data_IF_046938565650
#
_entry.id   IF_046938565650
#
_cell.length_a   1.000
_cell.length_b   1.000
_cell.length_c   1.000
_cell.angle_alpha   90.00
_cell.angle_beta   90.00
_cell.angle_gamma   90.00
#
_symmetry.space_group_name_H-M   'P 1'
#
loop_
_entity.id
_entity.type
_entity.pdbx_description
1 polymer ?
#
# COMPACT_ATOMS: atom_id res chain seq x y z
N UNK A 1 25.02 20.93 -61.50
CA UNK A 1 24.27 22.17 -61.33
C UNK A 1 23.53 22.07 -60.12
N UNK A 2 23.64 22.82 -58.97
CA UNK A 2 23.64 24.13 -58.96
C UNK A 2 21.90 24.49 -58.51
N UNK A 3 21.50 24.88 -57.67
CA UNK A 3 21.92 25.48 -56.32
C UNK A 3 20.88 25.56 -54.96
N UNK A 4 21.42 25.33 -54.06
CA UNK A 4 21.10 26.10 -52.74
C UNK A 4 20.29 26.88 -52.54
N UNK A 5 19.38 26.66 -51.15
CA UNK A 5 18.60 27.76 -50.61
C UNK A 5 18.65 26.87 -49.10
N UNK A 6 19.66 27.44 -48.07
CA UNK A 6 19.52 28.50 -46.76
C UNK A 6 18.51 28.23 -45.77
N UNK A 7 19.07 28.29 -44.85
CA UNK A 7 19.19 28.58 -43.55
C UNK A 7 18.00 29.25 -43.50
N UNK A 8 16.53 28.29 -42.59
CA UNK A 8 16.28 28.72 -41.35
C UNK A 8 16.62 28.08 -39.98
N UNK A 9 17.39 29.62 -39.27
CA UNK A 9 17.77 29.72 -37.89
C UNK A 9 16.22 29.75 -37.10
N UNK A 10 15.33 28.62 -36.55
CA UNK A 10 14.59 28.56 -35.75
C UNK A 10 14.92 29.10 -34.62
N UNK A 11 15.12 30.20 -33.96
CA UNK A 11 15.37 31.30 -33.26
C UNK A 11 14.72 30.85 -32.36
N UNK A 12 14.73 30.14 -30.96
CA UNK A 12 14.04 29.62 -29.72
C UNK A 12 14.86 31.34 -29.29
N UNK A 13 13.76 32.21 -29.46
CA UNK A 13 13.35 33.02 -28.60
C UNK A 13 12.90 32.75 -27.15
N UNK A 14 13.60 31.91 -26.74
CA UNK A 14 12.86 31.72 -25.03
C UNK A 14 12.47 32.89 -24.61
N UNK A 15 11.06 33.22 -24.92
CA UNK A 15 10.24 33.84 -23.94
C UNK A 15 10.42 34.01 -22.77
N UNK A 16 11.53 34.46 -22.25
CA UNK A 16 11.18 34.71 -20.38
C UNK A 16 10.60 35.81 -20.33
N UNK A 17 9.38 35.11 -20.29
CA UNK A 17 7.94 35.45 -19.89
C UNK A 17 8.18 35.88 -18.15
N UNK A 18 8.54 36.89 -17.75
CA UNK A 18 8.38 37.45 -16.20
C UNK A 18 7.13 37.16 -15.98
N UNK A 19 6.72 36.42 -14.79
CA UNK A 19 5.91 36.32 -13.76
C UNK A 19 5.12 37.47 -13.26
N UNK A 20 4.76 38.44 -14.49
CA UNK A 20 4.12 39.85 -13.84
C UNK A 20 3.14 40.13 -15.26
N UNK A 21 2.28 40.67 -14.85
CA UNK A 21 1.06 41.37 -15.61
C UNK A 21 2.16 42.72 -16.02
N UNK A 22 1.67 43.01 -17.53
CA UNK A 22 2.18 44.25 -18.45
C UNK A 22 1.83 45.11 -17.60
N UNK A 23 2.99 46.11 -17.78
CA UNK A 23 2.20 47.61 -17.11
C UNK A 23 1.19 47.84 -17.10
N UNK A 24 0.18 48.01 -16.38
CA UNK A 24 -1.33 48.79 -16.19
C UNK A 24 -1.43 50.41 -16.72
N UNK A 25 -2.78 50.25 -17.41
CA UNK A 25 -2.85 51.27 -17.25
C UNK A 25 -3.72 52.10 -16.14
N UNK A 26 -3.74 53.48 -15.73
CA UNK A 26 -4.50 53.76 -14.70
C UNK A 26 -6.12 53.19 -14.56
N UNK A 27 -6.42 53.41 -15.79
CA UNK A 27 -7.84 53.56 -15.65
C UNK A 27 -8.15 51.71 -15.81
N UNK A 28 -7.01 50.93 -16.17
CA UNK A 28 -7.03 49.34 -15.50
C UNK A 28 -6.98 49.24 -14.52
N UNK A 29 -6.17 49.96 -13.54
CA UNK A 29 -6.18 49.87 -12.17
C UNK A 29 -7.19 50.29 -11.37
N UNK A 30 -7.66 51.52 -11.91
CA UNK A 30 -9.18 51.83 -11.40
C UNK A 30 -10.24 50.70 -11.10
N UNK A 31 -10.31 50.19 -12.68
CA UNK A 31 -11.32 49.52 -12.48
C UNK A 31 -11.35 47.64 -11.83
N UNK A 32 -10.03 47.36 -11.77
CA UNK A 32 -9.51 46.36 -10.83
C UNK A 32 -10.05 47.35 -9.31
N UNK A 33 -9.33 47.83 -9.03
CA UNK A 33 -9.71 48.41 -7.53
C UNK A 33 -10.78 48.47 -7.10
N UNK A 34 -11.98 48.81 -7.73
CA UNK A 34 -13.31 49.41 -7.84
C UNK A 34 -14.44 47.94 -7.60
N UNK A 35 -13.59 46.36 -8.37
CA UNK A 35 -14.65 45.37 -8.60
C UNK A 35 -14.33 44.87 -7.58
N UNK A 36 -13.31 44.99 -6.53
CA UNK A 36 -13.22 43.76 -5.45
C UNK A 36 -12.49 45.00 -3.92
N UNK A 37 -12.58 45.14 -2.81
CA UNK A 37 -12.09 45.78 -1.59
C UNK A 37 -10.77 44.97 -1.58
N UNK A 38 -10.51 43.73 -2.03
CA UNK A 38 -9.32 43.06 -1.56
C UNK A 38 -8.44 43.29 -2.49
N UNK A 39 -8.44 43.78 -3.79
CA UNK A 39 -7.53 43.88 -4.98
C UNK A 39 -5.88 44.84 -4.68
N UNK A 40 -6.71 45.43 -3.40
CA UNK A 40 -5.74 46.64 -2.49
C UNK A 40 -4.60 45.87 -2.04
N UNK A 41 -4.70 44.85 -1.69
CA UNK A 41 -3.63 44.36 -1.02
C UNK A 41 -2.92 43.88 -1.99
N UNK A 42 -2.68 43.23 -3.51
CA UNK A 42 -1.87 43.11 -4.27
C UNK A 42 -1.12 44.67 -4.62
N UNK A 43 0.56 43.86 -5.11
CA UNK A 43 0.93 45.11 -5.94
C UNK A 43 0.61 45.14 -7.81
N UNK A 44 0.90 46.14 -8.03
CA UNK A 44 0.49 46.88 -9.47
C UNK A 44 1.15 45.54 -10.16
N UNK A 45 2.26 45.15 -9.93
CA UNK A 45 3.32 43.90 -11.23
C UNK A 45 2.18 43.03 -11.28
N UNK A 46 1.15 42.45 -10.43
CA UNK A 46 0.63 41.53 -10.58
C UNK A 46 -0.95 41.48 -10.39
N UNK A 47 -1.27 42.60 -10.26
CA UNK A 47 -3.09 43.02 -9.79
C UNK A 47 -3.95 42.45 -10.55
N UNK A 48 -3.52 42.26 -11.77
CA UNK A 48 -4.61 41.69 -12.71
C UNK A 48 -4.64 40.08 -12.59
N UNK A 49 -3.48 39.81 -12.89
CA UNK A 49 -3.43 37.88 -12.90
C UNK A 49 -4.75 37.90 -10.85
N UNK A 50 -4.07 38.43 -9.48
CA UNK A 50 -4.53 38.09 -9.13
C UNK A 50 -5.52 38.04 -8.61
N UNK A 51 -6.86 38.92 -8.87
CA UNK A 51 -8.15 39.41 -9.26
C UNK A 51 -8.49 37.84 -10.36
N UNK A 52 -8.10 37.95 -11.26
CA UNK A 52 -8.21 36.74 -11.85
C UNK A 52 -8.52 35.44 -11.30
N UNK A 53 -6.73 35.13 -10.49
CA UNK A 53 -6.76 34.19 -9.80
C UNK A 53 -7.74 34.11 -8.36
N UNK A 54 -8.17 35.36 -7.56
CA UNK A 54 -9.14 35.61 -6.90
C UNK A 54 -10.55 35.00 -7.00
N UNK A 55 -11.00 35.56 -8.53
CA UNK A 55 -12.10 34.75 -9.11
C UNK A 55 -12.42 33.71 -9.11
N UNK A 56 -11.03 33.24 -9.74
CA UNK A 56 -11.28 31.47 -9.83
C UNK A 56 -11.28 30.67 -8.73
N UNK A 57 -10.30 31.01 -7.88
CA UNK A 57 -10.48 30.57 -5.96
C UNK A 57 -12.29 30.91 -5.55
N UNK A 58 -12.37 31.59 -5.17
CA UNK A 58 -13.61 31.49 -4.84
C UNK A 58 -14.75 31.07 -5.80
N UNK A 59 -14.55 31.28 -6.93
CA UNK A 59 -15.21 30.28 -7.81
C UNK A 59 -15.47 28.43 -7.47
N UNK A 60 -14.71 28.48 -6.67
CA UNK A 60 -14.59 26.97 -6.52
C UNK A 60 -15.51 26.05 -5.38
N UNK A 61 -15.54 27.34 -4.18
CA UNK A 61 -16.99 27.64 -2.79
C UNK A 61 -18.41 26.86 -3.74
N UNK A 62 -18.84 27.76 -5.19
CA UNK A 62 -19.92 27.97 -5.79
C UNK A 62 -19.90 26.55 -7.19
N UNK A 63 -18.88 26.22 -7.43
CA UNK A 63 -18.79 24.99 -8.93
C UNK A 63 -17.96 24.10 -8.03
N UNK A 64 -17.01 24.13 -7.47
CA UNK A 64 -16.62 22.74 -6.91
C UNK A 64 -17.02 21.49 -6.55
N UNK A 65 -15.66 20.35 -6.31
CA UNK A 65 -16.68 19.23 -6.19
C UNK A 65 -17.01 19.38 -4.65
N UNK A 66 -17.25 19.88 -4.09
CA UNK A 66 -17.69 20.12 -2.23
C UNK A 66 -18.62 21.20 -2.30
N UNK A 67 -20.23 21.09 -2.39
CA UNK A 67 -21.19 21.67 -1.98
C UNK A 67 -20.92 23.03 -1.22
N UNK A 68 -21.33 24.17 -1.40
CA UNK A 68 -21.13 25.41 -1.10
C UNK A 68 -21.19 25.57 0.18
N UNK A 69 -21.92 25.12 0.96
CA UNK A 69 -21.98 25.42 2.95
C UNK A 69 -20.85 24.61 3.33
N UNK A 70 -20.77 23.27 3.11
CA UNK A 70 -19.61 22.42 3.33
C UNK A 70 -18.18 22.94 3.20
N UNK A 71 -18.01 23.47 1.86
CA UNK A 71 -16.80 24.05 1.45
C UNK A 71 -16.76 25.52 2.44
N UNK A 72 -17.97 26.20 2.94
CA UNK A 72 -17.36 27.50 3.88
C UNK A 72 -17.15 26.29 5.53
N UNK A 73 -18.27 25.22 5.71
CA UNK A 73 -17.14 24.69 6.98
C UNK A 73 -16.15 24.52 6.98
N UNK A 74 -15.68 24.06 5.98
CA UNK A 74 -14.09 23.32 6.10
C UNK A 74 -13.42 24.53 5.98
N UNK A 75 -14.02 25.78 5.69
CA UNK A 75 -12.83 27.18 5.34
C UNK A 75 -12.97 27.83 7.00
N UNK A 76 -14.60 27.62 7.54
CA UNK A 76 -13.98 27.91 8.83
C UNK A 76 -13.39 27.65 9.62
N UNK A 77 -13.25 26.08 9.72
CA UNK A 77 -12.52 24.73 10.59
C UNK A 77 -11.00 25.45 10.44
N UNK A 78 -10.62 25.82 9.03
CA UNK A 78 -8.98 26.26 8.72
C UNK A 78 -8.58 27.65 9.51
N UNK A 79 -9.96 28.51 9.33
CA UNK A 79 -9.92 29.98 9.57
C UNK A 79 -9.94 29.82 10.85
N UNK A 80 -10.52 29.08 12.24
CA UNK A 80 -10.35 28.96 13.48
C UNK A 80 -9.17 28.02 14.02
N UNK A 81 -8.37 27.03 13.17
CA UNK A 81 -7.13 26.91 13.18
C UNK A 81 -5.76 27.51 13.39
N UNK A 82 -6.03 28.31 11.79
CA UNK A 82 -5.21 29.49 11.59
C UNK A 82 -4.90 30.75 12.53
N UNK A 83 -6.03 30.99 12.95
CA UNK A 83 -6.52 32.03 13.87
C UNK A 83 -6.98 33.62 12.99
N UNK A 84 -7.32 33.35 12.22
CA UNK A 84 -8.00 34.35 11.02
C UNK A 84 -8.87 35.31 11.49
N UNK A 85 -8.64 36.59 11.45
CA UNK A 85 -9.98 37.56 11.71
C UNK A 85 -10.60 37.91 11.19
N UNK A 86 -10.28 37.59 9.47
CA UNK A 86 -10.95 38.02 8.33
C UNK A 86 -12.10 36.76 7.91
N UNK A 87 -11.28 35.72 8.17
CA UNK A 87 -12.04 34.52 7.48
C UNK A 87 -12.57 33.73 8.41
N UNK A 88 -12.65 33.78 9.64
CA UNK A 88 -13.62 33.59 10.76
C UNK A 88 -15.31 34.07 10.35
N UNK A 89 -15.34 35.73 10.31
CA UNK A 89 -16.49 36.25 10.32
C UNK A 89 -17.13 36.00 8.86
N UNK A 90 -16.39 35.91 8.01
CA UNK A 90 -16.56 36.02 6.55
C UNK A 90 -17.00 34.25 6.39
N UNK A 91 -16.50 33.01 6.78
CA UNK A 91 -16.96 31.78 6.26
C UNK A 91 -18.32 31.70 7.35
N UNK A 92 -18.46 32.06 8.91
CA UNK A 92 -19.65 31.68 9.60
C UNK A 92 -20.83 32.56 8.62
N UNK A 93 -20.35 33.93 8.00
CA UNK A 93 -21.46 34.70 7.91
C UNK A 93 -22.03 33.49 6.29
N UNK A 94 -21.28 33.49 5.72
CA UNK A 94 -21.62 32.81 4.48
C UNK A 94 -22.00 31.14 4.75
N UNK A 95 -21.59 30.95 5.48
CA UNK A 95 -22.31 29.47 6.59
C UNK A 95 -23.73 29.32 6.87
N UNK A 96 -23.87 30.22 7.55
CA UNK A 96 -24.87 31.04 8.11
C UNK A 96 -25.84 31.59 6.86
N UNK A 97 -25.88 32.29 5.87
CA UNK A 97 -26.17 32.37 4.64
C UNK A 97 -27.34 31.10 3.67
N UNK A 98 -26.31 29.78 3.72
CA UNK A 98 -26.15 28.59 3.18
C UNK A 98 -27.20 28.00 3.87
N UNK A 99 -27.87 28.12 5.21
CA UNK A 99 -28.55 27.30 6.29
C UNK A 99 -27.99 26.12 7.06
N UNK A 100 -26.55 26.82 7.34
CA UNK A 100 -25.63 26.09 8.42
C UNK A 100 -25.74 26.18 9.73
N UNK A 101 -26.13 25.30 10.43
CA UNK A 101 -27.08 25.79 11.92
C UNK A 101 -25.55 25.55 12.92
N UNK A 102 -26.23 26.45 14.04
CA UNK A 102 -25.53 26.67 15.21
C UNK A 102 -24.35 25.17 15.33
N UNK A 103 -24.90 23.73 15.65
CA UNK A 103 -24.27 22.82 15.63
C UNK A 103 -23.36 22.26 14.67
N UNK A 104 -23.29 22.44 13.31
CA UNK A 104 -22.30 22.60 12.46
C UNK A 104 -21.34 23.11 12.15
N UNK A 105 -21.56 24.21 12.82
CA UNK A 105 -20.67 25.49 12.81
C UNK A 105 -19.66 24.96 13.89
N UNK A 106 -20.31 24.82 15.08
CA UNK A 106 -19.57 24.07 16.60
C UNK A 106 -18.54 23.11 16.15
N UNK A 107 -19.33 22.05 15.78
CA UNK A 107 -18.54 20.90 14.97
C UNK A 107 -17.49 21.12 14.02
N UNK A 108 -17.34 21.85 13.04
CA UNK A 108 -16.48 22.27 12.28
C UNK A 108 -15.19 22.95 13.24
N UNK A 109 -15.65 24.09 14.04
CA UNK A 109 -14.27 24.69 14.82
C UNK A 109 -13.93 23.33 15.69
N UNK A 110 -14.85 22.59 16.50
CA UNK A 110 -14.40 21.32 17.40
C UNK A 110 -13.41 20.37 16.83
N UNK A 111 -13.62 19.83 15.20
CA UNK A 111 -12.53 19.27 14.63
C UNK A 111 -11.12 20.09 14.38
N UNK A 112 -11.20 21.47 14.25
CA UNK A 112 -10.26 21.65 13.84
C UNK A 112 -9.54 22.12 15.01
N UNK A 113 -10.45 22.29 16.27
CA UNK A 113 -9.41 22.11 17.93
C UNK A 113 -8.84 20.84 18.11
N UNK A 114 -9.51 19.91 17.37
CA UNK A 114 -9.00 18.46 17.86
C UNK A 114 -7.51 17.99 16.77
N UNK A 115 -7.70 18.48 15.67
CA UNK A 115 -6.42 18.44 14.95
C UNK A 115 -5.55 19.16 15.16
N UNK A 116 -5.74 20.48 15.85
CA UNK A 116 -4.10 21.11 16.61
C UNK A 116 -3.82 20.53 18.19
N UNK A 117 -4.22 19.95 18.68
CA UNK A 117 -4.19 19.18 19.74
C UNK A 117 -3.78 17.86 19.07
N UNK A 118 -4.25 17.24 18.45
CA UNK A 118 -3.18 15.98 18.17
C UNK A 118 -1.82 16.29 17.50
N UNK A 119 -2.00 17.58 16.35
CA UNK A 119 -0.63 18.07 15.98
C UNK A 119 0.71 18.17 16.99
N UNK A 120 -0.19 18.50 18.53
CA UNK A 120 0.57 19.46 19.42
C UNK A 120 1.13 17.82 20.14
N UNK A 121 0.38 16.74 20.18
CA UNK A 121 1.13 15.98 20.99
C UNK A 121 1.68 14.97 19.98
N UNK A 122 1.66 14.81 18.80
CA UNK A 122 2.15 13.92 17.37
C UNK A 122 3.97 14.64 17.19
N UNK A 123 3.47 15.93 17.10
CA UNK A 123 4.82 16.53 16.93
C UNK A 123 6.03 16.94 18.02
N UNK A 124 5.21 16.99 19.13
CA UNK A 124 6.06 17.36 20.08
C UNK A 124 6.65 16.17 20.92
N UNK A 125 6.16 14.91 21.01
CA UNK A 125 6.78 13.75 21.16
C UNK A 125 7.66 13.19 20.41
N UNK A 126 7.51 13.61 18.89
CA UNK A 126 8.46 13.38 18.36
C UNK A 126 7.87 11.45 17.38
N UNK A 127 6.44 11.56 17.58
CA UNK A 127 6.28 10.21 17.40
C UNK A 127 6.11 9.62 16.21
N UNK A 128 6.40 8.67 15.83
CA UNK A 128 7.43 8.13 14.70
C UNK A 128 5.70 7.90 13.30
N UNK A 129 6.62 8.91 12.70
CA UNK A 129 5.61 8.99 11.13
C UNK A 129 5.24 7.89 10.20
N UNK A 130 6.58 6.99 10.03
CA UNK A 130 6.50 5.87 9.23
C UNK A 130 5.48 4.77 9.96
N UNK A 131 5.84 4.40 11.55
CA UNK A 131 5.11 3.67 12.25
C UNK A 131 3.53 4.15 12.31
N UNK A 132 3.31 5.23 12.61
CA UNK A 132 1.54 5.78 12.04
C UNK A 132 1.21 5.58 10.53
N UNK A 133 1.93 5.69 9.65
CA UNK A 133 1.62 5.56 8.14
C UNK A 133 0.95 3.76 8.47
N UNK A 134 2.16 2.81 9.04
CA UNK A 134 2.07 1.92 8.74
C UNK A 134 0.71 1.04 9.28
N UNK A 135 0.42 1.83 10.45
CA UNK A 135 -0.97 1.22 11.18
C UNK A 135 -2.13 1.83 10.64
N UNK A 136 -1.86 3.05 9.80
CA UNK A 136 -2.81 3.25 8.59
C UNK A 136 -3.14 2.90 7.30
N UNK A 137 -1.68 2.11 6.81
CA UNK A 137 -2.42 1.28 5.79
C UNK A 137 -2.82 0.20 5.75
N UNK A 138 -3.25 -0.33 7.08
CA UNK A 138 -3.26 -1.68 7.54
C UNK A 138 -2.44 -2.92 7.36
N UNK A 139 -2.13 -4.20 7.94
CA UNK A 139 -1.19 -4.81 7.48
C UNK A 139 -1.01 -5.34 6.31
N UNK A 140 0.37 -6.13 5.63
CA UNK A 140 1.14 -6.51 5.02
C UNK A 140 -0.28 -7.83 4.47
N UNK A 141 -0.43 -7.86 3.63
CA UNK A 141 -1.73 -9.10 3.17
C UNK A 141 -0.95 -10.41 2.64
N UNK A 142 -0.75 -11.56 2.62
CA UNK A 142 -0.25 -12.50 2.32
C UNK A 142 -1.45 -13.55 1.25
N UNK A 143 -1.14 -14.02 0.12
CA UNK A 143 -2.29 -14.66 -0.87
C UNK A 143 -1.53 -15.51 -1.34
N UNK A 144 -2.17 -17.34 -0.42
CA UNK A 144 -1.70 -18.18 -1.39
C UNK A 144 -2.99 -18.51 -2.36
N UNK A 145 -1.75 -19.11 -3.44
CA UNK A 145 -2.72 -19.83 -4.88
C UNK A 145 -3.08 -21.07 -4.86
N UNK A 146 -3.95 -22.17 -4.63
CA UNK A 146 -3.34 -23.36 -5.33
C UNK A 146 -3.93 -23.90 -6.44
N UNK A 147 -3.82 -24.43 -7.28
CA UNK A 147 -4.20 -25.16 -8.78
C UNK A 147 -3.67 -26.15 -8.98
N UNK A 148 -4.27 -27.30 -9.82
CA UNK A 148 -3.80 -28.42 -10.24
C UNK A 148 -3.49 -28.25 -12.06
N UNK A 149 -2.58 -28.89 -12.04
CA UNK A 149 -2.49 -28.98 -13.72
C UNK A 149 -3.81 -29.92 -14.85
N UNK A 150 -4.61 -29.99 -15.40
CA UNK A 150 -4.97 -30.38 -16.29
C UNK A 150 -4.38 -30.61 -18.01
N UNK A 151 -4.67 -31.74 -18.70
CA UNK A 151 -3.73 -31.73 -19.80
C UNK A 151 -2.96 -30.81 -20.38
N UNK A 152 -1.71 -30.93 -19.52
CA UNK A 152 -0.47 -30.31 -19.55
C UNK A 152 0.64 -31.07 -19.04
N UNK A 153 2.17 -31.09 -19.69
CA UNK A 153 2.67 -31.25 -19.07
C UNK A 153 3.60 -30.81 -18.52
N UNK A 154 4.68 -30.94 -17.65
CA UNK A 154 5.01 -30.01 -16.65
C UNK A 154 6.28 -28.85 -17.26
N UNK A 155 6.72 -29.89 -18.50
CA UNK A 155 7.69 -29.03 -19.20
C UNK A 155 6.60 -27.96 -19.88
N UNK A 156 5.49 -27.66 -20.48
CA UNK A 156 4.60 -27.10 -21.16
C UNK A 156 4.43 -26.28 -20.11
N UNK A 157 3.80 -26.29 -19.06
CA UNK A 157 3.52 -25.65 -17.70
C UNK A 157 4.84 -25.02 -17.39
N UNK A 158 5.50 -25.00 -17.38
CA UNK A 158 6.96 -24.17 -17.14
C UNK A 158 7.08 -23.56 -17.89
N UNK A 159 6.99 -23.66 -19.14
CA UNK A 159 7.48 -23.00 -20.37
C UNK A 159 5.61 -21.87 -20.21
N UNK A 160 5.17 -22.47 -20.19
CA UNK A 160 3.69 -21.38 -19.89
C UNK A 160 3.77 -20.40 -18.35
N UNK A 161 4.50 -20.71 -17.55
CA UNK A 161 5.04 -19.78 -16.12
C UNK A 161 5.75 -18.60 -16.86
N UNK A 162 7.22 -19.18 -17.35
CA UNK A 162 8.24 -18.04 -18.17
C UNK A 162 7.62 -17.47 -19.03
N UNK A 163 6.08 -17.29 -19.51
CA UNK A 163 5.38 -16.40 -20.22
C UNK A 163 4.97 -15.52 -18.90
N UNK A 164 3.98 -16.09 -18.09
CA UNK A 164 3.23 -15.55 -17.28
C UNK A 164 4.53 -14.67 -15.90
N UNK A 165 5.55 -15.08 -15.80
CA UNK A 165 5.88 -14.61 -14.69
C UNK A 165 6.84 -13.57 -15.03
N UNK A 166 7.12 -12.72 -15.59
CA UNK A 166 7.14 -10.99 -16.19
C UNK A 166 5.93 -10.70 -15.56
N UNK A 167 4.83 -10.70 -15.58
CA UNK A 167 3.27 -9.77 -15.23
C UNK A 167 3.29 -9.50 -14.10
N UNK A 168 4.18 -10.68 -12.92
CA UNK A 168 3.55 -11.03 -11.51
C UNK A 168 4.96 -9.85 -11.11
N UNK A 169 4.84 -8.64 -11.49
CA UNK A 169 6.29 -7.38 -10.53
C UNK A 169 5.42 -6.04 -10.32
N UNK A 170 5.83 -5.69 -9.42
CA UNK A 170 5.35 -4.20 -8.80
C UNK A 170 4.95 -3.31 -9.94
N UNK A 171 5.72 -3.32 -10.73
CA UNK A 171 5.18 -2.38 -12.18
C UNK A 171 3.98 -2.95 -12.53
N UNK A 172 3.67 -3.96 -12.67
CA UNK A 172 2.53 -4.98 -13.34
C UNK A 172 1.89 -4.81 -12.42
N UNK A 173 1.70 -5.33 -11.32
CA UNK A 173 0.41 -5.74 -10.24
C UNK A 173 0.62 -4.14 -9.40
N UNK A 174 -0.20 -3.49 -9.07
CA UNK A 174 0.10 -2.47 -7.92
C UNK A 174 -0.33 -2.90 -6.46
N UNK A 175 0.65 -2.28 -5.57
CA UNK A 175 0.84 -3.32 -4.32
C UNK A 175 1.65 -4.35 -4.02
N UNK A 176 1.46 -4.75 -4.93
CA UNK A 176 2.59 -6.49 -5.41
C UNK A 176 3.82 -6.06 -4.20
N UNK A 177 4.37 -6.73 -3.54
CA UNK A 177 5.86 -6.81 -3.22
C UNK A 177 6.55 -7.96 -3.89
N UNK A 178 5.97 -9.15 -3.82
CA UNK A 178 6.37 -10.29 -4.19
C UNK A 178 5.60 -11.05 -4.79
N UNK A 179 6.05 -12.02 -5.57
CA UNK A 179 5.08 -13.72 -5.47
C UNK A 179 6.49 -14.99 -5.71
N UNK A 180 6.32 -15.75 -5.00
CA UNK A 180 6.74 -16.94 -4.60
C UNK A 180 6.00 -18.14 -5.83
N UNK A 181 6.65 -18.96 -6.91
CA UNK A 181 5.76 -19.72 -7.59
C UNK A 181 6.51 -21.20 -7.01
N UNK A 182 5.28 -21.73 -6.28
CA UNK A 182 5.16 -23.23 -5.82
C UNK A 182 4.79 -24.09 -6.14
N UNK A 183 5.33 -25.07 -6.10
CA UNK A 183 4.54 -26.58 -6.50
C UNK A 183 5.15 -27.72 -5.92
N UNK A 184 4.51 -28.64 -5.76
CA UNK A 184 4.55 -30.12 -4.86
C UNK A 184 4.07 -31.13 -6.31
N UNK A 185 5.12 -31.42 -7.60
CA UNK A 185 4.95 -32.51 -7.97
C UNK A 185 4.12 -33.34 -8.13
N UNK A 186 4.91 -34.04 -6.34
CA UNK A 186 4.49 -35.56 -5.63
C UNK A 186 2.57 -35.49 -5.63
N UNK A 187 1.91 -34.56 -4.85
CA UNK A 187 0.96 -34.12 -4.53
C UNK A 187 0.07 -33.48 -5.73
N UNK A 188 0.51 -32.94 -7.36
CA UNK A 188 0.45 -32.46 -8.65
C UNK A 188 0.10 -31.11 -7.66
N UNK A 189 0.29 -30.68 -7.04
CA UNK A 189 -0.31 -29.13 -6.69
C UNK A 189 0.90 -28.10 -7.20
N UNK A 190 0.29 -26.72 -7.46
CA UNK A 190 0.93 -25.95 -8.03
C UNK A 190 0.48 -24.38 -7.70
N UNK A 191 1.13 -23.57 -7.87
CA UNK A 191 0.82 -22.31 -6.99
C UNK A 191 1.39 -21.15 -6.58
N UNK A 192 0.95 -20.21 -6.75
CA UNK A 192 2.21 -18.79 -5.62
C UNK A 192 1.75 -18.55 -4.27
N UNK A 193 3.01 -18.43 -3.55
CA UNK A 193 2.40 -16.78 -2.50
C UNK A 193 2.95 -15.78 -3.13
N UNK A 194 1.77 -15.27 -2.13
CA UNK A 194 1.74 -13.97 -2.86
C UNK A 194 1.62 -12.76 -1.58
N UNK A 195 2.44 -11.86 -1.64
CA UNK A 195 2.88 -10.70 -0.60
C UNK A 195 2.19 -9.57 -1.12
N UNK A 196 1.16 -8.35 -0.63
CA UNK A 196 0.93 -7.21 -0.90
C UNK A 196 1.27 -6.38 0.03
N UNK A 197 1.06 -4.67 -0.51
CA UNK A 197 1.49 -4.19 0.60
C UNK A 197 0.02 -4.15 2.05
N UNK A 198 -1.05 -4.13 1.01
CA UNK A 198 -2.23 -3.99 2.34
C UNK A 198 -3.70 -4.99 1.69
N UNK A 199 -4.27 -5.14 1.84
CA UNK A 199 -5.45 -5.91 1.69
C UNK A 199 -6.10 -5.37 0.43
N UNK A 200 -6.28 -4.15 0.34
CA UNK A 200 -6.90 -3.35 -0.30
C UNK A 200 -6.51 -4.00 -2.02
N UNK A 201 -4.97 -3.30 -2.27
CA UNK A 201 -4.52 -3.94 -3.19
C UNK A 201 -4.49 -5.63 -3.60
N UNK A 202 -4.31 -6.92 -2.62
CA UNK A 202 -4.83 -7.58 -2.91
C UNK A 202 -6.36 -8.30 -3.66
N UNK A 203 -6.83 -7.49 -2.92
CA UNK A 203 -8.44 -7.53 -3.29
C UNK A 203 -8.26 -6.99 -4.85
N UNK A 204 -7.95 -5.73 -5.31
CA UNK A 204 -7.63 -5.37 -6.55
C UNK A 204 -7.10 -6.14 -7.86
N UNK A 205 -6.30 -7.14 -7.42
CA UNK A 205 -5.34 -7.91 -8.13
C UNK A 205 -6.55 -9.07 -8.25
N UNK A 206 -6.97 -9.72 -6.99
CA UNK A 206 -8.25 -10.89 -7.51
C UNK A 206 -9.60 -10.61 -8.11
N UNK A 207 -9.43 -8.77 -8.30
CA UNK A 207 -10.62 -8.75 -9.33
C UNK A 207 -10.04 -8.25 -10.46
N UNK A 208 -8.93 -8.20 -10.77
CA UNK A 208 -7.96 -7.61 -11.86
C UNK A 208 -8.46 -8.92 -13.11
N UNK A 209 -8.35 -7.99 -14.58
CA UNK A 209 -8.01 -8.75 -15.74
C UNK A 209 -7.15 -10.18 -16.13
N UNK A 210 -5.75 -9.68 -15.04
CA UNK A 210 -5.04 -10.10 -15.26
C UNK A 210 -5.56 -11.75 -14.37
N UNK A 211 -5.97 -11.79 -12.94
CA UNK A 211 -6.47 -12.59 -12.28
C UNK A 211 -7.35 -13.85 -12.92
N UNK A 212 -7.99 -12.95 -13.51
CA UNK A 212 -9.67 -13.53 -14.58
C UNK A 212 -9.02 -14.08 -15.24
N UNK A 213 -8.34 -13.93 -16.20
CA UNK A 213 -7.02 -14.87 -17.13
C UNK A 213 -6.47 -15.94 -16.72
N UNK A 214 -6.04 -15.54 -15.67
CA UNK A 214 -5.52 -17.21 -15.54
C UNK A 214 -6.24 -18.01 -14.65
N UNK A 215 -7.12 -17.97 -14.07
CA UNK A 215 -8.46 -18.76 -13.63
C UNK A 215 -9.50 -19.54 -14.59
N UNK A 216 -9.02 -18.81 -15.82
CA UNK A 216 -9.88 -18.95 -17.00
C UNK A 216 -8.87 -19.82 -18.13
N UNK A 217 -7.63 -20.14 -17.50
CA UNK A 217 -6.41 -20.63 -18.28
C UNK A 217 -7.22 -22.53 -18.44
N UNK A 218 -7.47 -23.15 -19.83
CA UNK A 218 -8.32 -24.26 -19.23
C UNK A 218 -7.47 -25.80 -18.95
N UNK A 219 -6.21 -25.54 -18.74
CA UNK A 219 -5.20 -26.35 -18.25
C UNK A 219 -4.58 -26.18 -16.96
N UNK A 220 -5.32 -25.03 -16.15
CA UNK A 220 -5.16 -25.24 -14.57
C UNK A 220 -6.67 -24.88 -14.28
N UNK A 221 -6.65 -26.00 -13.00
CA UNK A 221 -8.40 -26.33 -12.33
C UNK A 221 -7.84 -26.13 -11.08
N UNK A 222 -9.09 -26.05 -10.37
CA UNK A 222 -8.84 -26.67 -8.78
C UNK A 222 -8.66 -25.37 -8.12
N UNK A 223 -8.91 -24.45 -8.70
CA UNK A 223 -8.16 -23.30 -7.68
C UNK A 223 -8.60 -23.04 -6.42
N UNK A 224 -7.79 -23.01 -5.52
CA UNK A 224 -8.38 -22.48 -4.48
C UNK A 224 -7.33 -20.93 -3.70
N UNK A 225 -8.00 -20.16 -3.01
CA UNK A 225 -7.38 -18.63 -2.88
C UNK A 225 -7.38 -19.02 -1.02
N UNK A 226 -6.27 -18.47 -0.25
CA UNK A 226 -6.41 -18.04 0.87
C UNK A 226 -5.35 -17.08 1.26
N UNK A 227 -6.25 -16.36 2.06
CA UNK A 227 -6.16 -14.91 2.40
C UNK A 227 -5.63 -14.22 3.86
N UNK A 228 -4.41 -13.73 4.39
CA UNK A 228 -4.30 -13.72 5.40
C UNK A 228 -3.74 -12.65 5.56
N UNK A 229 -3.92 -11.40 6.85
CA UNK A 229 -3.25 -10.44 7.24
C UNK A 229 -1.55 -11.21 7.78
N UNK A 230 -0.50 -9.95 7.52
CA UNK A 230 0.53 -10.72 8.07
C UNK A 230 1.07 -9.45 9.93
N UNK A 231 1.08 -10.34 10.71
CA UNK A 231 1.44 -10.21 12.24
C UNK A 231 2.69 -9.04 12.15
N UNK A 232 2.58 -7.71 13.19
CA UNK A 232 4.01 -7.28 13.13
C UNK A 232 4.79 -7.77 13.40
N UNK A 233 5.07 -9.16 14.14
CA UNK A 233 5.85 -9.58 15.21
C UNK A 233 6.82 -10.46 14.00
N UNK A 234 6.39 -10.39 12.84
CA UNK A 234 7.34 -10.84 11.60
C UNK A 234 8.85 -10.19 11.75
N UNK A 235 8.44 -8.66 11.60
CA UNK A 235 9.71 -7.90 11.50
C UNK A 235 11.04 -8.59 12.46
N UNK A 236 10.49 -9.15 13.32
CA UNK A 236 11.88 -9.87 14.21
C UNK A 236 12.34 -11.36 13.41
N UNK A 237 11.70 -11.78 12.83
CA UNK A 237 11.65 -13.16 12.43
C UNK A 237 12.27 -13.23 10.63
N UNK A 238 12.57 -11.88 9.84
CA UNK A 238 12.72 -11.60 8.85
C UNK A 238 11.68 -12.07 7.96
N UNK A 239 10.64 -11.80 8.54
CA UNK A 239 9.00 -12.18 7.71
C UNK A 239 8.56 -11.12 7.10
N UNK A 240 8.82 -9.88 6.96
CA UNK A 240 8.59 -8.59 6.21
C UNK A 240 9.23 -9.17 5.26
N UNK A 241 8.12 -9.30 3.92
CA UNK A 241 9.14 -9.65 2.46
C UNK A 241 9.43 -8.14 1.83
N UNK A 242 8.88 -7.28 1.97
CA UNK A 242 9.57 -5.80 1.31
C UNK A 242 11.00 -5.68 1.86
N UNK A 243 11.51 -6.04 3.16
CA UNK A 243 12.86 -6.43 3.63
C UNK A 243 13.58 -7.57 3.45
N UNK A 244 12.93 -8.61 3.03
CA UNK A 244 13.74 -9.65 2.76
C UNK A 244 15.09 -9.43 1.86
N UNK A 245 16.01 -9.84 1.92
CA UNK A 245 16.38 -9.94 1.08
C UNK A 245 16.46 -10.89 -0.40
N UNK A 246 16.38 -11.00 -1.71
CA UNK A 246 16.17 -11.54 -2.47
C UNK A 246 17.61 -11.72 -3.89
N UNK A 247 17.15 -12.66 -4.61
CA UNK A 247 18.44 -12.97 -5.44
C UNK A 247 17.34 -13.16 -7.01
N UNK A 248 17.69 -12.51 -8.23
CA UNK A 248 17.76 -12.46 -9.79
C UNK A 248 18.55 -13.70 -10.00
N UNK A 249 18.84 -14.64 -9.44
CA UNK A 249 19.50 -15.86 -9.73
C UNK A 249 18.50 -16.99 -9.75
N UNK A 250 18.24 -17.44 -11.06
CA UNK A 250 16.93 -18.52 -10.93
C UNK A 250 17.72 -19.65 -10.34
N UNK A 251 18.33 -20.26 -10.19
CA UNK A 251 19.54 -20.89 -9.60
C UNK A 251 19.13 -21.32 -7.94
N UNK A 252 19.35 -20.06 -7.75
CA UNK A 252 18.80 -19.80 -5.96
C UNK A 252 17.71 -20.43 -5.79
N UNK A 253 16.90 -20.50 -6.65
CA UNK A 253 15.51 -21.31 -5.90
C UNK A 253 15.52 -22.65 -5.65
N UNK A 254 16.17 -23.53 -5.86
CA UNK A 254 16.09 -24.78 -6.72
C UNK A 254 15.70 -25.64 -5.27
N UNK A 255 16.71 -25.13 -4.60
CA UNK A 255 17.06 -25.99 -3.47
C UNK A 255 15.48 -25.69 -2.12
N UNK A 256 14.79 -24.66 -2.42
CA UNK A 256 14.58 -23.57 -1.26
C UNK A 256 13.44 -24.14 -0.90
N UNK A 257 12.89 -24.28 0.53
CA UNK A 257 11.35 -24.88 0.48
C UNK A 257 10.25 -24.20 1.16
N UNK A 258 9.07 -23.82 0.60
CA UNK A 258 8.18 -22.95 1.57
C UNK A 258 7.33 -24.37 2.08
N UNK A 259 7.34 -23.90 3.08
CA UNK A 259 6.19 -24.80 4.65
C UNK A 259 5.02 -23.32 4.86
N UNK A 260 3.67 -23.64 4.34
CA UNK A 260 2.86 -23.00 4.86
C UNK A 260 2.44 -24.12 6.28
N UNK A 261 2.10 -23.08 7.53
CA UNK A 261 1.23 -23.82 8.52
C UNK A 261 -0.04 -23.10 8.97
N UNK A 262 -0.64 -23.50 9.30
CA UNK A 262 -2.11 -23.20 9.89
C UNK A 262 -2.32 -23.44 11.22
N UNK A 263 -3.44 -22.78 11.70
CA UNK A 263 -3.98 -23.59 13.07
C UNK A 263 -4.48 -22.79 13.65
N UNK A 264 -5.74 -23.35 14.02
CA UNK A 264 -6.68 -22.19 15.08
C UNK A 264 -6.75 -21.67 15.99
N UNK A 265 -7.57 -21.49 16.88
CA UNK A 265 -7.19 -20.99 18.52
C UNK A 265 -8.50 -21.77 19.16
N UNK A 266 -8.25 -22.44 20.19
CA UNK A 266 -8.89 -22.93 21.51
C UNK A 266 -9.62 -22.06 22.62
N UNK A 267 -10.24 -21.98 23.01
CA UNK A 267 -10.02 -21.04 24.71
C UNK A 267 -8.88 -20.15 25.17
N UNK A 268 -8.88 -19.20 23.60
CA UNK A 268 -8.00 -18.43 23.31
C UNK A 268 -8.06 -16.81 22.86
N UNK A 269 -8.60 -15.75 23.15
CA UNK A 269 -8.49 -15.02 22.97
C UNK A 269 -7.87 -14.10 21.51
N UNK A 270 -7.57 -13.31 20.48
CA UNK A 270 -7.08 -12.61 20.05
C UNK A 270 -5.68 -11.93 20.67
N UNK A 271 -6.04 -11.27 21.51
CA UNK A 271 -5.15 -10.55 22.49
C UNK A 271 -4.25 -11.29 23.34
N UNK A 272 -4.59 -12.31 24.08
CA UNK A 272 -3.38 -13.39 24.66
C UNK A 272 -2.93 -13.91 23.32
N UNK A 273 -3.53 -14.42 22.47
CA UNK A 273 -2.66 -15.02 21.20
C UNK A 273 -1.59 -14.04 20.96
N UNK A 274 -2.05 -12.87 20.54
CA UNK A 274 -1.05 -11.70 20.18
C UNK A 274 0.15 -11.48 21.28
N UNK A 275 -0.15 -11.50 22.75
CA UNK A 275 0.53 -11.68 23.67
C UNK A 275 1.42 -13.00 23.45
N UNK A 276 1.30 -14.00 23.66
CA UNK A 276 1.95 -14.76 23.43
C UNK A 276 2.79 -15.07 22.49
N UNK A 277 2.68 -14.58 21.16
CA UNK A 277 3.12 -14.35 19.98
C UNK A 277 4.63 -13.29 20.41
N UNK A 278 3.79 -12.11 20.93
CA UNK A 278 4.77 -11.58 21.90
C UNK A 278 6.08 -11.99 22.22
N UNK A 279 5.93 -12.96 23.13
CA UNK A 279 6.84 -13.56 24.00
C UNK A 279 8.36 -14.70 23.38
N UNK A 280 7.09 -15.59 22.50
CA UNK A 280 7.90 -16.53 21.71
C UNK A 280 7.94 -16.04 20.26
N UNK A 281 7.81 -15.06 19.46
CA UNK A 281 8.23 -14.32 18.30
C UNK A 281 9.86 -15.02 17.99
N UNK A 282 10.43 -14.24 18.90
CA UNK A 282 11.54 -14.35 18.51
C UNK A 282 12.44 -15.28 17.91
N UNK A 283 11.71 -16.81 18.51
CA UNK A 283 12.23 -18.12 18.94
C UNK A 283 12.40 -18.30 17.41
N UNK A 284 11.71 -18.01 16.24
CA UNK A 284 11.29 -18.14 14.97
C UNK A 284 12.13 -17.25 13.82
N UNK A 285 13.44 -16.64 14.77
CA UNK A 285 14.08 -15.75 13.42
C UNK A 285 15.07 -16.88 13.23
N UNK A 286 15.62 -16.34 11.56
CA UNK A 286 17.31 -17.11 10.91
C UNK A 286 17.98 -17.57 11.88
N UNK A 287 18.59 -16.67 12.83
CA UNK A 287 19.33 -16.89 14.03
C UNK A 287 19.21 -18.17 15.04
N UNK A 288 18.17 -18.61 14.89
CA UNK A 288 17.48 -19.69 16.14
C UNK A 288 17.19 -21.19 15.46
N UNK A 289 16.56 -20.94 13.87
CA UNK A 289 16.53 -22.65 13.18
C UNK A 289 17.15 -21.99 12.32
N UNK A 290 18.30 -22.81 12.10
CA UNK A 290 19.44 -23.38 10.98
C UNK A 290 18.38 -23.33 9.65
N UNK A 291 18.82 -23.02 8.43
CA UNK A 291 18.69 -23.06 7.33
C UNK A 291 17.59 -22.07 7.36
N UNK A 292 16.67 -21.44 7.78
CA UNK A 292 15.60 -20.76 7.78
C UNK A 292 16.01 -19.06 7.21
N UNK A 293 15.25 -18.95 6.19
CA UNK A 293 15.39 -17.92 5.28
C UNK A 293 14.60 -16.67 6.14
N UNK A 294 13.54 -16.77 6.64
CA UNK A 294 12.90 -16.23 7.62
C UNK A 294 11.16 -17.04 7.34
N UNK A 295 10.43 -16.22 8.79
CA UNK A 295 9.41 -16.87 8.75
C UNK A 295 8.15 -15.38 9.11
N UNK A 296 7.00 -15.72 7.97
CA UNK A 296 6.07 -14.28 8.19
C UNK A 296 4.70 -15.08 9.17
N UNK A 297 4.66 -14.15 9.79
CA UNK A 297 3.15 -14.90 11.08
C UNK A 297 2.43 -14.24 10.18
N UNK A 298 1.12 -15.42 9.98
CA UNK A 298 -0.01 -14.86 9.37
C UNK A 298 -1.13 -15.08 10.07
N UNK A 299 -2.70 -14.66 9.84
CA UNK A 299 -3.25 -14.56 10.55
C UNK A 299 -4.65 -14.13 9.62
N UNK A 300 -6.11 -15.02 9.63
CA UNK A 300 -7.03 -14.36 9.13
C UNK A 300 -8.41 -14.50 10.16
N UNK A 301 -8.20 -13.10 10.89
CA UNK A 301 -9.19 -13.52 12.24
C UNK A 301 -10.87 -13.50 11.04
N UNK A 302 -11.34 -13.23 10.44
CA UNK A 302 -12.85 -13.85 10.00
C UNK A 302 -12.91 -15.34 9.89
N UNK A 303 -11.82 -16.06 9.52
CA UNK A 303 -12.30 -17.58 9.19
C UNK A 303 -11.72 -18.32 10.68
N UNK A 304 -10.53 -17.56 11.59
CA UNK A 304 -10.07 -17.87 12.98
C UNK A 304 -8.49 -18.97 12.66
N UNK A 305 -8.53 -19.01 11.41
CA UNK A 305 -7.19 -19.30 11.17
C UNK A 305 -5.71 -18.14 11.34
N UNK A 306 -4.56 -19.00 11.65
CA UNK A 306 -3.69 -18.48 11.76
C UNK A 306 -2.61 -19.10 11.91
N UNK A 307 -1.16 -18.47 11.44
CA UNK A 307 -0.37 -19.54 11.34
C UNK A 307 1.54 -18.94 10.86
N UNK A 308 1.96 -19.66 10.21
CA UNK A 308 3.47 -19.01 9.22
C UNK A 308 3.49 -19.44 7.96
N UNK A 309 4.05 -18.16 7.15
CA UNK A 309 4.70 -18.87 5.85
C UNK A 309 6.48 -19.50 6.15
N UNK A 310 6.96 -19.73 6.12
CA UNK A 310 8.42 -19.97 6.38
C UNK A 310 9.07 -20.27 5.45
N UNK A 311 10.39 -19.61 4.98
CA UNK A 311 11.53 -20.46 4.17
C UNK A 311 12.68 -20.70 4.77
N UNK A 312 12.52 -21.77 3.71
CA UNK A 312 14.03 -23.17 4.37
C UNK A 312 15.10 -22.88 3.16
N UNK A 313 16.48 -22.81 3.41
CA UNK A 313 17.39 -23.38 2.16
C UNK A 313 16.97 -24.04 1.18
N UNK A 314 16.53 -25.47 2.35
CA UNK A 314 16.59 -26.82 2.06
C UNK A 314 15.65 -27.69 2.58
N UNK A 315 15.30 -28.75 2.16
CA UNK A 315 14.54 -29.61 2.36
C UNK A 315 14.75 -30.28 3.62
N UNK A 316 15.90 -30.39 3.96
CA UNK A 316 17.16 -31.14 5.20
C UNK A 316 16.95 -30.06 6.10
N UNK A 317 16.88 -28.96 6.30
CA UNK A 317 16.37 -28.05 7.26
C UNK A 317 15.51 -27.97 7.83
N UNK A 318 14.29 -28.19 7.17
CA UNK A 318 12.54 -27.68 6.99
C UNK A 318 12.39 -29.19 7.72
N UNK A 319 12.66 -30.15 7.39
CA UNK A 319 12.64 -31.22 8.01
C UNK A 319 12.97 -31.46 9.74
N UNK A 320 14.27 -30.74 9.36
CA UNK A 320 15.14 -30.83 10.60
C UNK A 320 14.09 -30.01 12.00
N UNK A 321 13.82 -28.62 11.13
CA UNK A 321 12.80 -28.06 11.81
C UNK A 321 11.43 -28.47 12.56
N UNK A 322 11.21 -29.29 11.56
CA UNK A 322 9.89 -29.92 12.17
C UNK A 322 9.58 -31.43 13.25
N UNK A 323 11.02 -31.85 13.32
CA UNK A 323 11.49 -32.67 14.31
C UNK A 323 12.21 -32.08 15.54
N UNK A 324 12.27 -30.67 15.52
CA UNK A 324 12.90 -29.93 16.78
C UNK A 324 11.49 -29.80 18.02
N UNK A 325 12.59 -29.41 19.28
CA UNK A 325 11.91 -29.44 20.45
C UNK A 325 10.30 -28.21 20.44
N UNK A 326 11.28 -26.97 19.60
CA UNK A 326 10.55 -25.70 19.15
C UNK A 326 9.20 -26.19 18.38
N UNK A 327 9.13 -26.76 17.23
CA UNK A 327 8.31 -27.24 16.81
C UNK A 327 7.37 -28.16 17.94
N UNK A 328 7.77 -29.38 18.15
CA UNK A 328 7.10 -30.05 19.10
C UNK A 328 6.02 -29.22 20.47
N UNK A 329 7.11 -28.18 20.91
CA UNK A 329 6.48 -27.69 21.42
C UNK A 329 5.36 -26.78 21.34
N UNK A 330 5.01 -26.52 20.16
CA UNK A 330 4.20 -25.45 19.48
C UNK A 330 2.73 -26.72 19.45
N UNK A 331 3.29 -27.56 18.46
CA UNK A 331 2.25 -28.20 18.16
C UNK A 331 1.13 -29.21 19.33
N UNK A 332 2.39 -28.78 20.45
CA UNK A 332 1.81 -29.27 21.95
C UNK A 332 0.97 -28.54 23.00
N UNK A 333 0.85 -27.15 22.47
CA UNK A 333 0.28 -26.20 22.93
C UNK A 333 -1.52 -26.65 23.34
N UNK A 334 -1.66 -26.27 24.17
CA UNK A 334 -3.45 -26.87 24.26
C UNK A 334 -4.65 -25.67 24.02
N UNK A 335 -3.96 -24.61 23.41
CA UNK A 335 -4.75 -23.60 22.90
C UNK A 335 -4.61 -23.25 21.14
N UNK A 336 -3.35 -24.15 20.71
CA UNK A 336 -3.32 -23.91 19.59
C UNK A 336 -3.31 -25.82 19.00
N UNK A 337 -4.87 -25.36 18.02
CA UNK A 337 -5.29 -26.91 17.76
C UNK A 337 -5.49 -26.85 16.24
N UNK A 338 -5.72 -27.96 15.53
CA UNK A 338 -5.60 -28.18 14.47
C UNK A 338 -4.84 -27.79 13.31
N UNK A 339 -3.93 -28.28 13.40
CA UNK A 339 -2.34 -27.65 12.87
C UNK A 339 -2.25 -28.60 11.60
N UNK A 340 -2.34 -27.74 10.34
CA UNK A 340 -2.11 -28.50 8.90
C UNK A 340 -0.86 -27.77 8.20
N UNK A 341 0.01 -28.57 7.77
CA UNK A 341 1.01 -28.42 7.25
C UNK A 341 1.07 -28.66 5.57
N UNK A 342 1.73 -27.40 4.79
CA UNK A 342 1.69 -27.71 3.21
C UNK A 342 2.82 -27.42 3.09
N UNK A 343 3.78 -28.44 2.37
CA UNK A 343 5.37 -27.86 1.96
C UNK A 343 5.39 -27.67 0.26
N UNK A 344 6.52 -26.51 -0.49
CA UNK A 344 6.24 -26.82 -1.77
C UNK A 344 7.41 -26.75 -2.12
N UNK A 345 7.84 -27.13 -3.11
CA UNK A 345 9.55 -26.58 -3.90
C UNK A 345 9.09 -24.82 -4.23
N UNK A 346 10.24 -24.28 -4.34
CA UNK A 346 10.27 -23.14 -5.07
C UNK A 346 10.53 -23.13 -7.23
N UNK A 347 10.02 -22.72 -7.78
CA UNK A 347 10.21 -22.42 -9.17
C UNK A 347 11.34 -21.55 -9.31
N UNK A 348 12.58 -21.49 -10.34
CA UNK A 348 13.11 -20.69 -10.81
C UNK A 348 12.50 -19.33 -11.29
N UNK A 349 11.28 -19.35 -12.21
CA UNK A 349 10.67 -18.35 -12.67
C UNK A 349 10.23 -17.30 -10.97
N UNK A 350 10.15 -17.62 -10.28
CA UNK A 350 10.35 -16.84 -9.00
C UNK A 350 11.29 -15.81 -9.29
N UNK A 351 12.33 -15.85 -9.21
CA UNK A 351 13.60 -14.84 -9.19
C UNK A 351 13.14 -13.21 -10.54
N UNK A 352 11.93 -13.70 -11.39
CA UNK A 352 11.31 -12.24 -12.15
C UNK A 352 10.82 -11.47 -10.97
N UNK A 353 10.07 -12.33 -10.44
CA UNK A 353 8.61 -11.72 -9.74
C UNK A 353 9.25 -10.90 -8.43
N UNK A 354 10.07 -10.18 -8.45
CA UNK A 354 10.72 -9.59 -7.47
C UNK A 354 11.79 -10.01 -6.37
N UNK A 355 12.26 -11.19 -6.97
CA UNK A 355 13.53 -12.40 -6.68
C UNK A 355 13.37 -13.61 -5.28
N UNK A 356 14.19 -14.45 -5.69
CA UNK A 356 14.04 -15.30 -4.46
C UNK A 356 14.48 -14.78 -3.44
N UNK A 357 13.37 -15.01 -2.01
CA UNK A 357 14.23 -14.90 -0.81
C UNK A 357 15.28 -15.86 -0.49
N UNK A 358 16.55 -14.89 0.25
CA UNK A 358 17.52 -15.82 0.25
C UNK A 358 18.15 -14.89 1.20
N UNK A 359 19.12 -16.11 2.39
CA UNK A 359 19.53 -15.63 3.42
C UNK A 359 20.38 -14.42 3.57
#
# INVERSE_FOLDING_TARGET
>A
MKNYFLTLLLLVFASIGFAQDPPLTEQEKSELLSKSPFNVIYPTSILKSADKYFESQMGLYAKGAINEKDAHLIALGTAAATKCDYCVPYHVTEARRLGATEEEIKTAILIAADIMRMSTLFYGNEYDLDAFKLMLRGPMSVLVVNYELKDISLDDHAKLGAQVAPMFTPENVHGLIGKTFIGDPDDGVYGGVYYFTDQASMNAYLNSDLWKGIVAHPNLVNFTTEVYSVAPISEGTNGIASARKTSSNGDDAKDIRVLIVNYELENMTLEEHAELGSKVGSNFSPENIDGLIGKTFIGNTSDGVFGGVYYFTDEDSMNTYLESDLWNGIVAHPNLVNFTTETYGVASISAISNGVPVK
#
